data_IF_681326450644
#
_entry.id   IF_681326450644
#
_cell.length_a   1.000
_cell.length_b   1.000
_cell.length_c   1.000
_cell.angle_alpha   90.00
_cell.angle_beta   90.00
_cell.angle_gamma   90.00
#
_symmetry.space_group_name_H-M   'P 1'
#
loop_
_entity.id
_entity.type
_entity.pdbx_description
1 polymer ?
#
# COMPACT_ATOMS: atom_id res chain seq x y z
N UNK A 1 9.42 1.56 19.83
CA UNK A 1 10.52 0.84 18.50
C UNK A 1 11.33 1.50 17.06
N UNK A 2 12.48 1.67 17.23
CA UNK A 2 13.37 2.35 16.16
C UNK A 2 13.97 0.87 15.24
N UNK A 3 13.80 1.12 13.95
CA UNK A 3 14.49 0.12 13.07
C UNK A 3 15.53 0.82 12.22
N UNK A 4 16.49 0.04 12.04
CA UNK A 4 17.41 0.42 11.62
C UNK A 4 17.25 0.86 10.29
N UNK A 5 16.34 -0.32 9.15
CA UNK A 5 16.06 0.28 7.40
C UNK A 5 14.88 -0.81 7.68
N UNK A 6 14.04 -0.13 6.32
CA UNK A 6 13.43 -0.83 5.80
C UNK A 6 12.94 -2.34 5.63
N UNK A 7 14.69 -3.06 5.56
CA UNK A 7 14.62 -4.48 5.53
C UNK A 7 14.60 -5.16 6.89
N UNK A 8 15.04 -4.85 7.42
CA UNK A 8 14.95 -4.68 8.86
C UNK A 8 13.55 -5.28 9.47
N UNK A 9 12.71 -3.99 9.24
CA UNK A 9 11.23 -3.89 9.66
C UNK A 9 10.89 -5.50 9.13
N UNK A 10 10.78 -5.39 8.15
CA UNK A 10 10.28 -6.46 6.88
C UNK A 10 10.77 -8.11 7.63
N UNK A 11 12.16 -7.91 7.79
CA UNK A 11 12.36 -9.31 8.22
C UNK A 11 11.55 -9.82 9.99
N UNK A 12 11.40 -8.66 10.59
CA UNK A 12 10.67 -8.80 11.88
C UNK A 12 9.31 -8.52 11.31
N UNK A 13 8.11 -7.93 10.56
CA UNK A 13 7.14 -8.61 10.01
C UNK A 13 6.90 -10.27 9.19
N UNK A 14 7.75 -10.60 9.09
CA UNK A 14 8.26 -11.73 8.30
C UNK A 14 7.68 -12.84 9.60
N UNK A 15 8.55 -13.09 10.46
CA UNK A 15 8.40 -13.37 11.54
C UNK A 15 7.21 -13.68 12.31
N UNK A 16 6.53 -12.56 12.32
CA UNK A 16 4.73 -12.99 12.87
C UNK A 16 3.48 -13.28 11.75
N UNK A 17 4.24 -13.41 10.47
CA UNK A 17 3.37 -13.86 9.12
C UNK A 17 4.16 -15.36 8.71
N UNK A 18 4.79 -15.93 9.63
CA UNK A 18 5.16 -17.21 9.10
C UNK A 18 4.25 -18.49 9.50
N UNK A 19 2.96 -18.21 9.79
CA UNK A 19 2.11 -18.91 10.19
C UNK A 19 1.31 -19.39 8.35
N UNK A 20 1.50 -17.86 8.00
CA UNK A 20 0.48 -17.91 6.49
C UNK A 20 1.46 -18.64 5.54
N UNK A 21 2.48 -19.19 5.55
CA UNK A 21 3.47 -19.83 4.43
C UNK A 21 3.04 -20.87 4.25
N UNK A 22 2.28 -21.74 4.70
CA UNK A 22 1.99 -22.58 4.05
C UNK A 22 0.32 -22.71 3.25
N UNK A 23 -0.12 -21.32 3.54
CA UNK A 23 -1.15 -20.96 2.64
C UNK A 23 -1.36 -20.20 1.22
N UNK A 24 0.42 -20.55 0.82
CA UNK A 24 0.63 -19.63 -0.18
C UNK A 24 0.02 -18.19 -0.78
N UNK A 25 0.31 -17.00 0.13
CA UNK A 25 -0.24 -15.72 -0.11
C UNK A 25 0.54 -15.24 -1.27
N UNK A 26 -0.20 -13.95 -1.73
CA UNK A 26 0.02 -13.09 -2.38
C UNK A 26 0.53 -11.53 -1.38
N UNK A 27 1.99 -11.51 -1.38
CA UNK A 27 2.22 -10.43 -0.72
C UNK A 27 2.19 -9.06 -1.73
N UNK A 28 1.43 -7.89 -1.11
CA UNK A 28 1.11 -6.72 -2.14
C UNK A 28 1.82 -5.73 -1.08
N UNK A 29 3.03 -5.05 -1.92
CA UNK A 29 4.15 -3.85 -1.33
C UNK A 29 3.21 -2.90 -1.65
N UNK A 30 2.60 -1.83 -1.49
CA UNK A 30 2.24 -0.26 -1.78
C UNK A 30 3.68 0.25 -2.43
N UNK A 31 3.53 0.69 -3.38
CA UNK A 31 4.85 1.64 -4.52
C UNK A 31 4.83 2.72 -3.55
N UNK A 32 5.94 3.46 -3.31
CA UNK A 32 7.51 2.52 -3.22
C UNK A 32 8.22 2.31 -2.04
N UNK A 33 7.79 2.82 -0.77
CA UNK A 33 8.28 2.58 0.43
C UNK A 33 8.40 0.92 0.77
N UNK A 34 7.00 0.55 0.82
CA UNK A 34 5.89 -0.75 1.02
C UNK A 34 7.04 -1.66 -0.04
N UNK A 35 7.75 -1.72 -0.53
CA UNK A 35 8.40 -2.76 -1.57
C UNK A 35 9.22 -3.90 -0.87
N UNK A 36 10.64 -2.58 -0.16
CA UNK A 36 11.24 -3.58 0.67
C UNK A 36 10.96 -4.07 1.63
N UNK A 37 9.90 -3.68 2.52
CA UNK A 37 9.40 -4.46 3.30
C UNK A 37 8.66 -5.63 2.99
N UNK A 38 7.60 -5.37 2.14
CA UNK A 38 7.02 -6.65 1.32
C UNK A 38 7.93 -7.68 1.08
N UNK A 39 9.20 -6.93 0.03
CA UNK A 39 10.31 -8.18 -0.68
C UNK A 39 10.82 -9.10 0.36
N UNK A 40 11.13 -8.57 1.72
CA UNK A 40 11.46 -9.48 2.86
C UNK A 40 10.72 -10.59 3.58
N UNK A 41 9.48 -9.62 3.58
CA UNK A 41 7.94 -10.96 3.82
C UNK A 41 7.73 -12.09 2.90
N UNK A 42 7.74 -11.50 1.32
CA UNK A 42 7.25 -12.66 0.48
C UNK A 42 9.01 -13.62 0.20
N UNK A 43 9.77 -13.04 0.51
CA UNK A 43 11.03 -14.01 0.48
C UNK A 43 10.96 -14.75 1.87
N UNK A 44 10.73 -14.54 2.78
CA UNK A 44 10.37 -15.36 3.92
C UNK A 44 9.27 -15.98 3.79
N UNK A 45 8.17 -15.82 3.54
CA UNK A 45 7.15 -16.84 2.93
C UNK A 45 6.82 -17.91 1.84
N UNK A 46 8.14 -17.80 1.36
CA UNK A 46 8.64 -18.66 -0.28
C UNK A 46 7.10 -17.94 -1.43
N UNK A 47 7.03 -16.74 -1.13
CA UNK A 47 5.04 -16.36 -1.61
C UNK A 47 5.37 -15.26 -2.73
N UNK A 48 4.35 -15.10 -3.50
CA UNK A 48 4.79 -14.37 -4.43
C UNK A 48 4.53 -13.01 -4.08
N UNK A 49 5.52 -11.58 -4.91
CA UNK A 49 5.31 -10.32 -4.35
C UNK A 49 4.26 -9.62 -5.84
N UNK A 50 3.44 -8.64 -5.51
CA UNK A 50 3.10 -7.65 -6.88
C UNK A 50 3.46 -6.61 -5.74
N UNK A 51 2.91 -5.62 -6.96
CA UNK A 51 2.91 -4.37 -6.59
C UNK A 51 1.35 -3.85 -6.58
N UNK A 52 1.32 -2.80 -5.50
CA UNK A 52 -0.17 -1.50 -5.85
C UNK A 52 0.46 -0.45 -5.64
N UNK A 53 0.31 0.28 -6.90
CA UNK A 53 -0.13 2.19 -7.08
C UNK A 53 -0.84 2.75 -6.81
N UNK A 54 -0.68 3.80 -5.79
CA UNK A 54 -1.97 4.81 -5.65
C UNK A 54 -1.27 5.62 -5.88
N UNK A 55 -2.37 6.73 -6.44
CA UNK A 55 -2.01 7.95 -6.35
C UNK A 55 -3.06 8.87 -5.64
N UNK A 56 -2.81 9.89 -4.74
CA UNK A 56 -4.25 10.63 -4.02
C UNK A 56 -4.69 11.42 -5.11
N UNK A 57 -5.72 12.09 -4.98
CA UNK A 57 -6.20 13.38 -5.81
C UNK A 57 -6.51 14.43 -4.68
N UNK A 58 -5.64 15.50 -5.03
CA UNK A 58 -5.12 16.94 -4.21
C UNK A 58 -6.36 17.63 -4.70
N UNK A 59 -6.92 18.28 -3.54
CA UNK A 59 -7.66 19.63 -3.74
C UNK A 59 -7.32 20.48 -4.67
N UNK A 60 -8.07 21.37 -5.12
CA UNK A 60 -7.78 22.56 -5.74
C UNK A 60 -6.57 23.31 -4.79
N UNK A 61 -5.73 23.92 -5.45
CA UNK A 61 -4.91 24.80 -4.61
C UNK A 61 -3.99 24.70 -3.47
N UNK A 62 -4.67 23.00 -2.86
CA UNK A 62 -4.19 22.38 -1.41
C UNK A 62 -3.83 20.95 -2.14
N UNK A 63 -2.70 20.54 -2.75
CA UNK A 63 -2.23 19.19 -3.22
C UNK A 63 -2.51 18.11 -2.21
N UNK A 64 -1.85 18.37 -1.09
CA UNK A 64 -1.77 17.83 0.13
C UNK A 64 -2.77 17.28 0.97
N UNK A 65 -3.83 17.99 0.67
CA UNK A 65 -5.70 18.02 1.13
C UNK A 65 -6.25 16.83 0.05
N UNK A 66 -5.91 15.40 0.26
CA UNK A 66 -6.57 14.21 -0.49
C UNK A 66 -8.00 14.34 -0.41
N UNK A 67 -8.53 14.57 -1.31
CA UNK A 67 -10.50 14.61 -2.27
C UNK A 67 -10.73 12.98 -2.25
N UNK A 68 -9.55 12.08 -2.43
CA UNK A 68 -10.04 10.88 -3.12
C UNK A 68 -8.74 10.37 -3.47
N UNK A 69 -8.57 9.29 -3.99
CA UNK A 69 -7.34 8.44 -4.08
C UNK A 69 -7.75 6.86 -5.70
N UNK A 70 -6.80 7.40 -6.44
CA UNK A 70 -6.93 6.39 -7.55
C UNK A 70 -6.02 5.14 -7.41
N UNK A 71 -6.68 3.98 -7.32
CA UNK A 71 -5.61 2.68 -7.32
C UNK A 71 -5.47 1.99 -8.54
N UNK A 72 -4.22 1.33 -9.31
CA UNK A 72 -3.89 0.76 -10.10
C UNK A 72 -4.67 -0.85 -10.62
N UNK A 73 -4.85 -1.50 -11.56
CA UNK A 73 -5.01 -2.68 -11.77
C UNK A 73 -5.76 -2.20 -13.53
N UNK A 74 -6.66 -3.44 -14.05
CA UNK A 74 -7.23 -3.12 -15.44
C UNK A 74 -8.14 -2.51 -15.31
N UNK A 75 -8.92 -2.47 -14.43
CA UNK A 75 -9.71 -1.17 -13.87
C UNK A 75 -9.69 -0.35 -12.83
N UNK A 76 -8.55 0.54 -12.96
CA UNK A 76 -8.41 1.45 -12.08
C UNK A 76 -9.74 1.99 -11.04
N UNK A 77 -9.24 1.89 -10.11
CA UNK A 77 -10.44 1.63 -8.71
C UNK A 77 -10.00 3.28 -8.89
N UNK A 78 -11.51 4.27 -8.27
CA UNK A 78 -11.13 5.65 -7.78
C UNK A 78 -12.50 5.71 -6.75
N UNK A 79 -11.83 6.53 -5.61
CA UNK A 79 -12.46 6.69 -4.17
C UNK A 79 -12.11 8.19 -4.34
N UNK A 80 -13.53 8.65 -4.19
CA UNK A 80 -13.43 10.29 -3.83
C UNK A 80 -14.32 10.35 -2.47
N UNK A 81 -13.88 11.47 -1.79
CA UNK A 81 -14.61 11.72 -0.30
C UNK A 81 -15.52 13.04 -0.88
N UNK A 82 -16.83 12.58 -0.62
CA UNK A 82 -17.83 13.66 -1.61
C UNK A 82 -18.19 14.87 -0.27
N UNK A 83 -17.94 14.31 0.74
CA UNK A 83 -18.03 15.36 1.33
C UNK A 83 -17.22 16.32 1.23
N UNK A 84 -16.13 16.24 1.39
CA UNK A 84 -14.80 17.30 1.12
C UNK A 84 -15.34 17.83 -0.32
N UNK A 85 -15.34 16.99 -1.04
CA UNK A 85 -15.71 18.02 -2.64
C UNK A 85 -17.30 18.66 -2.14
N UNK A 86 -18.08 18.27 -1.67
CA UNK A 86 -18.89 19.07 -1.23
C UNK A 86 -18.59 20.31 -0.46
N UNK A 87 -17.56 20.23 0.70
CA UNK A 87 -17.56 21.94 1.79
C UNK A 87 -16.71 22.55 0.81
N UNK A 88 -15.93 22.22 0.10
CA UNK A 88 -14.77 22.86 -1.04
C UNK A 88 -15.42 23.14 -2.80
N UNK A 89 -16.97 22.74 -2.74
CA UNK A 89 -17.67 23.00 -4.09
C UNK A 89 -16.55 22.84 -4.94
N UNK A 90 -15.76 21.52 -4.94
CA UNK A 90 -14.69 21.25 -6.17
C UNK A 90 -15.71 20.81 -6.99
N UNK A 91 -15.59 21.33 -8.28
CA UNK A 91 -15.96 21.13 -9.81
C UNK A 91 -16.00 19.59 -9.97
N UNK A 92 -17.03 19.29 -11.18
CA UNK A 92 -16.49 17.60 -11.55
C UNK A 92 -15.44 18.21 -12.98
N UNK A 93 -15.12 19.16 -13.68
CA UNK A 93 -14.45 19.24 -14.52
C UNK A 93 -12.98 19.30 -13.95
N UNK A 94 -12.56 19.96 -12.32
CA UNK A 94 -11.32 19.38 -11.74
C UNK A 94 -11.17 18.30 -11.57
N UNK A 95 -12.10 17.17 -10.74
CA UNK A 95 -12.03 16.12 -10.74
C UNK A 95 -12.12 14.98 -11.98
N UNK A 96 -12.35 15.46 -12.78
CA UNK A 96 -12.17 14.71 -14.36
C UNK A 96 -10.42 14.98 -14.59
N UNK A 97 -10.26 16.26 -14.53
CA UNK A 97 -8.95 16.46 -15.42
C UNK A 97 -8.06 16.05 -14.33
N UNK A 98 -7.72 16.21 -13.18
CA UNK A 98 -6.74 15.63 -12.11
C UNK A 98 -7.04 14.18 -12.35
N UNK A 99 -8.01 13.29 -12.22
CA UNK A 99 -8.25 11.51 -12.69
C UNK A 99 -7.38 11.07 -13.61
N UNK A 100 -7.14 12.24 -14.87
CA UNK A 100 -7.04 12.21 -16.30
C UNK A 100 -5.69 11.84 -15.89
N UNK A 101 -4.80 12.88 -15.29
CA UNK A 101 -3.56 13.34 -14.97
C UNK A 101 -2.60 12.10 -14.33
N UNK A 102 -3.44 11.67 -12.66
CA UNK A 102 -3.12 10.31 -12.18
C UNK A 102 -3.08 9.17 -12.27
N UNK A 103 -4.30 8.79 -13.77
CA UNK A 103 -4.31 7.33 -14.37
C UNK A 103 -2.79 7.63 -15.56
N UNK A 104 -2.74 8.49 -16.05
CA UNK A 104 -1.30 8.76 -17.19
C UNK A 104 -0.34 8.37 -15.84
N UNK A 105 -0.13 9.10 -14.78
CA UNK A 105 0.70 8.68 -14.21
C UNK A 105 1.33 7.31 -13.44
N UNK A 106 0.36 6.58 -13.04
CA UNK A 106 0.00 5.47 -12.99
C UNK A 106 0.16 4.32 -14.04
N UNK A 107 -0.05 4.30 -15.18
CA UNK A 107 -0.07 3.23 -15.77
C UNK A 107 1.43 3.77 -16.32
N UNK A 108 2.02 4.57 -16.72
CA UNK A 108 3.28 4.95 -17.24
C UNK A 108 4.58 3.94 -15.88
N UNK A 109 4.30 3.93 -14.18
CA UNK A 109 4.45 3.47 -13.60
C UNK A 109 4.21 1.81 -13.88
N UNK A 110 3.09 1.67 -14.02
CA UNK A 110 2.84 0.26 -14.04
C UNK A 110 3.30 -0.61 -15.01
N UNK A 111 3.96 0.52 -16.35
CA UNK A 111 4.67 -0.28 -17.09
C UNK A 111 6.09 -0.47 -17.05
N UNK A 112 6.59 0.33 -16.53
CA UNK A 112 7.72 0.12 -15.49
C UNK A 112 8.27 -1.32 -14.66
N UNK A 113 7.30 -1.00 -13.87
CA UNK A 113 7.46 -1.62 -12.72
C UNK A 113 7.40 -3.34 -12.94
N UNK A 114 5.81 -3.80 -13.80
CA UNK A 114 5.42 -4.84 -14.15
C UNK A 114 6.22 -5.67 -15.45
N UNK A 115 6.78 -4.33 -15.90
CA UNK A 115 7.84 -4.82 -17.12
C UNK A 115 7.20 -5.66 -18.07
N UNK A 116 5.54 -5.69 -18.36
CA UNK A 116 5.20 -6.80 -19.17
C UNK A 116 4.48 -8.00 -18.47
N UNK A 117 4.83 -8.41 -17.09
CA UNK A 117 4.23 -9.06 -16.55
C UNK A 117 2.71 -8.62 -16.37
N UNK A 118 2.07 -9.42 -16.21
CA UNK A 118 0.38 -9.57 -15.23
C UNK A 118 0.54 -9.49 -13.99
N UNK A 119 -0.61 -9.07 -13.40
CA UNK A 119 -0.86 -8.78 -12.16
C UNK A 119 -1.18 -10.27 -11.26
N UNK A 120 -0.41 -10.06 -10.40
CA UNK A 120 -0.73 -11.93 -9.65
C UNK A 120 -2.09 -11.86 -8.98
N UNK A 121 -2.54 -13.17 -9.87
CA UNK A 121 -3.87 -13.30 -9.03
C UNK A 121 -4.40 -13.41 -7.57
N UNK A 122 -5.28 -13.01 -7.04
CA UNK A 122 -5.71 -12.93 -5.22
C UNK A 122 -6.97 -13.81 -5.30
N UNK A 123 -7.50 -13.83 -6.18
CA UNK A 123 -8.84 -14.82 -6.38
C UNK A 123 -8.88 -16.23 -5.27
N UNK A 124 -9.64 -16.08 -4.32
CA UNK A 124 -9.35 -17.07 -3.29
C UNK A 124 -8.07 -17.15 -2.27
N UNK A 125 -7.36 -16.65 -1.97
CA UNK A 125 -5.80 -16.52 -2.01
C UNK A 125 -5.85 -15.39 -0.34
N UNK A 126 -4.53 -15.50 0.10
CA UNK A 126 -4.43 -14.62 1.21
C UNK A 126 -3.98 -13.86 0.49
N UNK A 127 -3.97 -12.30 0.63
CA UNK A 127 -3.64 -11.16 0.57
C UNK A 127 -3.01 -10.20 1.69
N UNK A 128 -1.52 -10.04 1.33
CA UNK A 128 -1.07 -9.15 2.71
C UNK A 128 -0.59 -8.28 2.18
N UNK A 129 -1.03 -7.35 2.08
CA UNK A 129 -0.93 -5.70 2.15
C UNK A 129 0.35 -5.17 3.06
N UNK A 130 0.90 -4.38 2.36
CA UNK A 130 2.38 -4.29 3.09
C UNK A 130 2.86 -2.50 2.85
N UNK A 131 3.27 -1.94 3.73
CA UNK A 131 3.92 -0.79 3.85
C UNK A 131 4.87 -0.33 4.78
N UNK A 132 5.51 0.72 4.61
CA UNK A 132 6.80 1.00 5.55
C UNK A 132 6.06 1.62 7.20
N UNK A 133 5.38 2.10 6.92
CA UNK A 133 4.07 2.45 7.87
C UNK A 133 3.11 3.39 7.63
N UNK A 134 1.91 3.54 8.62
CA UNK A 134 0.66 4.19 8.48
C UNK A 134 0.68 5.33 8.79
N UNK A 135 0.58 6.61 8.16
CA UNK A 135 -0.09 7.69 8.90
C UNK A 135 -1.64 7.55 9.33
N UNK A 136 -2.20 8.01 8.29
CA UNK A 136 -3.27 8.03 8.17
C UNK A 136 -4.44 6.84 7.37
N UNK A 137 -3.83 6.14 7.21
CA UNK A 137 -3.89 4.84 6.21
C UNK A 137 -5.05 5.09 5.17
N UNK A 138 -4.99 6.21 4.51
CA UNK A 138 -5.73 6.83 3.11
C UNK A 138 -5.54 5.91 2.09
N UNK A 139 -3.96 5.09 1.58
CA UNK A 139 -3.37 5.01 0.47
C UNK A 139 -4.14 3.36 1.12
N UNK A 140 -3.82 2.78 2.10
CA UNK A 140 -3.88 1.28 2.27
C UNK A 140 -5.31 1.21 2.37
N UNK A 141 -6.67 1.85 2.75
CA UNK A 141 -7.99 1.78 2.38
C UNK A 141 -8.76 1.62 1.36
N UNK A 142 -7.63 2.39 0.21
CA UNK A 142 -7.95 2.34 -1.20
C UNK A 142 -7.69 1.03 -1.76
N UNK A 143 -6.59 0.75 -1.49
CA UNK A 143 -5.89 -0.73 -1.87
C UNK A 143 -7.11 -1.88 -1.41
N UNK A 144 -7.09 -1.94 -0.19
CA UNK A 144 -8.04 -2.84 0.67
C UNK A 144 -9.67 -2.84 -0.23
N UNK A 145 -10.09 -1.48 -0.60
CA UNK A 145 -11.18 -1.75 -1.19
C UNK A 145 -10.80 -1.94 -2.57
N UNK A 146 -10.22 -1.91 -3.49
CA UNK A 146 -9.69 -2.51 -4.55
C UNK A 146 -9.63 -4.08 -4.47
N UNK A 147 -8.82 -4.21 -3.56
CA UNK A 147 -8.94 -6.27 -3.83
C UNK A 147 -9.74 -6.47 -3.06
N UNK A 148 -10.92 -5.90 -2.14
CA UNK A 148 -12.13 -6.91 -2.14
C UNK A 148 -12.78 -7.01 -3.51
N UNK A 149 -12.65 -6.16 -4.43
CA UNK A 149 -13.34 -6.81 -5.98
C UNK A 149 -12.94 -7.91 -6.64
N UNK A 150 -11.73 -8.51 -5.88
CA UNK A 150 -10.83 -9.36 -6.52
C UNK A 150 -11.61 -10.54 -6.10
N UNK A 151 -12.08 -10.49 -4.92
CA UNK A 151 -12.36 -11.94 -3.60
C UNK A 151 -11.32 -12.97 -3.46
N UNK A 152 -10.65 -12.06 -2.59
CA UNK A 152 -9.74 -12.87 -1.75
C UNK A 152 -10.06 -13.34 -0.89
N UNK A 153 -9.80 -14.59 0.09
CA UNK A 153 -10.10 -15.61 0.66
C UNK A 153 -10.08 -14.85 1.80
N UNK A 154 -8.89 -13.95 2.57
CA UNK A 154 -8.47 -13.17 3.34
C UNK A 154 -8.06 -11.93 2.71
N UNK A 155 -7.84 -10.81 3.49
CA UNK A 155 -7.13 -9.83 3.04
C UNK A 155 -6.21 -9.57 4.68
N UNK A 156 -5.30 -9.08 4.34
CA UNK A 156 -4.21 -8.95 5.89
C UNK A 156 -3.42 -7.47 5.96
N UNK A 157 -3.55 -6.82 6.48
CA UNK A 157 -2.42 -5.97 6.31
C UNK A 157 -1.34 -6.14 7.68
N UNK A 158 -0.04 -5.81 7.10
CA UNK A 158 0.87 -6.07 7.54
C UNK A 158 2.12 -4.53 7.56
N UNK A 159 2.24 -4.09 8.39
CA UNK A 159 3.37 -2.98 8.54
C UNK A 159 3.75 -2.67 9.55
N UNK A 160 4.92 -2.03 9.84
CA UNK A 160 6.17 -1.89 11.22
C UNK A 160 5.52 -0.87 11.85
N UNK A 161 5.02 0.00 11.56
CA UNK A 161 4.20 1.24 12.21
C UNK A 161 3.20 2.01 11.92
N UNK A 162 2.23 1.79 13.13
CA UNK A 162 0.78 3.02 12.73
C UNK A 162 0.33 3.11 14.20
N UNK A 163 -0.12 4.79 14.23
CA UNK A 163 -1.08 5.45 15.10
C UNK A 163 -2.31 4.24 15.60
N UNK A 164 -2.80 4.26 16.66
CA UNK A 164 -3.55 3.26 17.14
C UNK A 164 -5.20 3.29 16.47
N UNK A 165 -5.45 4.78 16.33
CA UNK A 165 -6.59 4.77 15.54
C UNK A 165 -6.77 4.35 14.30
N UNK A 166 -5.61 4.36 13.45
CA UNK A 166 -5.79 4.07 12.64
C UNK A 166 -5.88 2.18 12.43
N UNK A 167 -5.17 2.03 13.42
CA UNK A 167 -5.33 0.24 13.90
C UNK A 167 -6.69 0.03 13.72
N UNK A 168 -7.32 0.49 14.55
CA UNK A 168 -8.33 0.28 14.98
C UNK A 168 -9.50 0.38 13.51
N UNK A 169 -9.63 1.19 12.94
CA UNK A 169 -10.43 1.73 11.84
C UNK A 169 -10.18 0.25 10.98
N UNK A 170 -8.34 -0.06 10.83
CA UNK A 170 -8.12 -0.92 9.45
C UNK A 170 -9.20 -2.37 9.88
N UNK A 171 -8.98 -2.75 10.85
CA UNK A 171 -9.35 -4.13 11.80
C UNK A 171 -11.02 -3.89 11.29
N UNK A 172 -11.67 -3.08 11.17
CA UNK A 172 -12.97 -3.30 10.52
C UNK A 172 -12.75 -3.21 9.54
N UNK A 173 -12.21 -3.16 8.19
CA UNK A 173 -11.99 -3.55 7.05
C UNK A 173 -11.49 -4.62 6.58
N UNK A 174 -10.20 -5.08 7.85
CA UNK A 174 -9.67 -6.36 6.73
C UNK A 174 -10.02 -7.88 7.88
N UNK A 175 -9.23 -8.66 7.69
CA UNK A 175 -9.43 -10.41 8.48
C UNK A 175 -8.19 -10.01 9.61
N UNK A 176 -7.40 -9.15 9.62
CA UNK A 176 -6.11 -8.95 10.06
C UNK A 176 -4.95 -7.98 9.96
N UNK A 177 -4.60 -6.89 11.50
CA UNK A 177 -3.80 -5.81 11.30
C UNK A 177 -3.01 -6.12 11.87
N UNK A 178 -1.61 -6.69 11.39
CA UNK A 178 -0.19 -7.42 12.25
C UNK A 178 0.41 -5.35 12.20
N UNK A 179 0.81 -5.12 13.33
CA UNK A 179 1.96 -3.98 13.75
C UNK A 179 3.04 -4.45 14.29
N UNK A 180 4.24 -3.93 14.45
CA UNK A 180 5.19 -4.08 15.13
C UNK A 180 5.11 -3.28 16.28
N UNK A 181 4.93 -1.90 16.06
CA UNK A 181 5.00 -0.63 17.00
C UNK A 181 3.89 0.26 16.70
N UNK A 182 3.39 0.14 18.10
CA UNK A 182 2.34 0.95 18.22
C UNK A 182 2.49 2.52 19.10
N UNK A 183 2.92 3.45 18.35
CA UNK A 183 3.68 4.54 19.47
C UNK A 183 2.63 5.77 19.84
N UNK A 184 2.61 6.00 21.04
CA UNK A 184 1.20 6.59 22.00
C UNK A 184 1.77 8.19 21.24
N UNK A 185 2.58 8.45 20.74
CA UNK A 185 3.36 10.23 19.78
C UNK A 185 3.71 9.62 18.64
N UNK A 186 2.40 9.91 17.55
CA UNK A 186 2.91 9.37 16.11
C UNK A 186 2.69 10.76 15.80
N UNK A 187 4.32 10.88 15.03
CA UNK A 187 4.60 12.03 14.21
C UNK A 187 4.58 11.82 12.64
N UNK A 188 5.88 11.22 12.07
CA UNK A 188 5.61 10.70 10.77
C UNK A 188 6.10 9.03 10.53
N UNK A 189 6.05 8.35 9.44
CA UNK A 189 6.67 6.75 9.46
C UNK A 189 8.21 7.30 9.50
N UNK A 190 9.02 7.97 9.13
CA UNK A 190 10.42 8.01 8.33
C UNK A 190 10.91 8.43 10.47
N UNK A 191 10.44 8.82 11.42
CA UNK A 191 10.68 9.09 12.48
C UNK A 191 11.05 7.60 13.40
N UNK A 192 10.64 6.51 12.85
CA UNK A 192 11.10 5.42 13.56
C UNK A 192 11.74 3.96 12.73
N UNK A 193 12.99 5.08 11.63
CA UNK A 193 13.97 4.50 10.90
C UNK A 193 15.31 5.43 10.81
N UNK A 194 16.03 4.82 11.03
CA UNK A 194 17.48 5.31 11.23
C UNK A 194 17.71 5.72 9.82
N UNK A 195 18.07 4.60 8.77
CA UNK A 195 17.64 5.03 7.21
C UNK A 195 16.36 4.64 6.60
N UNK A 196 15.74 6.16 6.84
CA UNK A 196 14.40 6.42 5.59
C UNK A 196 14.53 6.69 4.18
N UNK A 197 15.94 6.44 3.89
CA UNK A 197 16.09 7.08 2.16
C UNK A 197 15.20 6.67 1.12
N UNK A 198 15.16 7.15 0.26
CA UNK A 198 13.82 7.28 -0.72
C UNK A 198 14.43 6.12 -1.84
N UNK A 199 13.42 5.11 -1.75
CA UNK A 199 13.16 3.84 -2.34
C UNK A 199 13.09 4.71 -4.12
N UNK A 200 14.00 3.97 -5.08
CA UNK A 200 14.07 4.11 -6.24
C UNK A 200 13.39 3.46 -7.27
N UNK A 201 13.18 4.09 -8.24
CA UNK A 201 12.14 3.14 -8.96
C UNK A 201 12.71 1.73 -9.29
N UNK A 202 14.73 1.64 -9.47
CA UNK A 202 15.20 0.92 -9.89
C UNK A 202 15.58 -0.68 -8.95
N UNK A 203 14.95 -0.15 -6.96
CA UNK A 203 14.96 -0.67 -6.38
C UNK A 203 13.64 -1.71 -6.43
N UNK A 204 12.97 -1.09 -6.48
CA UNK A 204 11.29 -1.60 -6.70
C UNK A 204 11.56 -2.59 -7.35
N UNK A 205 12.26 -2.19 -9.07
CA UNK A 205 12.19 -3.19 -10.13
C UNK A 205 13.13 -4.24 -9.90
N UNK A 206 14.21 -4.19 -8.93
CA UNK A 206 15.27 -4.98 -8.67
C UNK A 206 14.83 -6.12 -7.68
N UNK A 207 13.63 -5.91 -6.76
CA UNK A 207 12.83 -6.46 -5.27
C UNK A 207 11.80 -7.68 -6.02
N UNK A 208 10.95 -6.71 -7.16
CA UNK A 208 9.98 -7.58 -7.62
C UNK A 208 10.31 -8.54 -8.67
N UNK A 209 11.93 -8.99 -9.34
CA UNK A 209 12.32 -9.59 -10.41
C UNK A 209 13.15 -10.79 -9.21
N UNK A 210 13.53 -10.62 -8.07
CA UNK A 210 14.47 -11.32 -6.89
C UNK A 210 13.39 -12.32 -6.69
N UNK A 211 12.03 -12.17 -6.94
CA UNK A 211 10.83 -12.63 -5.84
C UNK A 211 9.85 -13.41 -6.82
N UNK A 212 9.68 -13.00 -8.19
CA UNK A 212 9.11 -13.69 -9.33
C UNK A 212 9.91 -14.12 -9.99
#
# INVERSE_FOLDING_TARGET
MMFKDRAEAGKLLAKQLLQYKNDKPVVIGLARGGIPVAFEIAHALCAYLDVALVKKIGAPAQEELAIGAIVDGKNPQIFLNNEIIGHLNITKDYIDEIIKIKLSEIRKREKIYRSGRDRIDIAGKIAIVVDDGIATGASIKAVIKSLKSENPKKIIVAVPVAPIETIAELKREVDEVIVLSVPENFYAVGAFYNDFSQTSDEEVISFLDKVN
#
